data_IF_220350102793
#
_entry.id   IF_220350102793
#
_cell.length_a   1.000
_cell.length_b   1.000
_cell.length_c   1.000
_cell.angle_alpha   90.00
_cell.angle_beta   90.00
_cell.angle_gamma   90.00
#
_symmetry.space_group_name_H-M   'P 1'
#
loop_
_entity.id
_entity.type
_entity.pdbx_description
1 polymer ?
#
# COMPACT_ATOMS: atom_id res chain seq x y z
N UNK A 1 21.92 12.43 18.85
CA UNK A 1 20.35 12.59 18.03
C UNK A 1 19.51 13.83 19.23
N UNK A 2 19.35 14.99 18.36
CA UNK A 2 18.65 15.73 19.07
C UNK A 2 17.14 15.44 19.27
N UNK A 3 16.63 15.95 20.78
CA UNK A 3 15.39 15.26 21.29
C UNK A 3 14.64 16.05 20.60
N UNK A 4 13.63 15.19 20.00
CA UNK A 4 12.33 15.99 19.76
C UNK A 4 11.45 16.83 20.72
N UNK A 5 11.64 18.24 20.57
CA UNK A 5 11.00 19.11 20.90
C UNK A 5 9.76 19.39 20.93
N UNK A 6 8.47 20.17 21.95
CA UNK A 6 6.90 20.44 21.25
C UNK A 6 7.42 21.19 20.05
N UNK A 7 8.34 22.33 20.52
CA UNK A 7 8.54 23.22 19.30
C UNK A 7 8.84 22.80 17.36
N UNK A 8 9.75 21.99 17.79
CA UNK A 8 10.01 20.76 16.24
C UNK A 8 9.04 20.33 16.14
N UNK A 9 7.97 19.62 16.31
CA UNK A 9 6.54 19.18 16.10
C UNK A 9 6.01 20.19 15.35
N UNK A 10 5.96 21.54 16.72
CA UNK A 10 4.82 22.66 15.97
C UNK A 10 5.50 23.10 14.71
N UNK A 11 6.47 23.48 14.15
CA UNK A 11 7.76 23.78 13.18
C UNK A 11 6.94 22.71 12.44
N UNK A 12 7.27 21.43 12.37
CA UNK A 12 7.32 20.49 11.06
C UNK A 12 5.59 20.85 10.55
N UNK A 13 5.18 20.66 11.27
CA UNK A 13 3.64 20.69 11.27
C UNK A 13 3.00 22.17 9.92
N UNK A 14 3.74 22.67 10.86
CA UNK A 14 3.21 23.79 9.68
C UNK A 14 3.93 24.09 8.54
N UNK A 15 5.24 23.82 8.50
CA UNK A 15 6.21 23.62 7.37
C UNK A 15 5.24 22.03 6.37
N UNK A 16 4.71 21.30 7.09
CA UNK A 16 3.92 20.38 6.26
C UNK A 16 2.62 20.92 5.43
N UNK A 17 1.91 21.70 6.53
CA UNK A 17 0.95 22.56 6.37
C UNK A 17 0.91 23.80 4.78
N UNK A 18 2.14 24.36 4.99
CA UNK A 18 2.35 25.37 3.74
C UNK A 18 2.75 24.47 2.98
N UNK A 19 3.50 23.29 2.74
CA UNK A 19 4.21 22.71 1.34
C UNK A 19 2.79 22.10 0.64
N UNK A 20 1.82 21.32 1.82
CA UNK A 20 0.50 20.65 1.21
C UNK A 20 -0.43 22.07 0.80
N UNK A 21 -0.83 22.81 1.00
CA UNK A 21 -1.16 24.03 0.51
C UNK A 21 -0.30 24.32 -0.83
N UNK A 22 0.77 24.37 -1.06
CA UNK A 22 1.31 25.37 -1.93
C UNK A 22 1.48 23.77 -3.12
N UNK A 23 1.31 22.48 -2.50
CA UNK A 23 0.94 21.81 -3.92
C UNK A 23 -0.49 21.26 -4.17
N UNK A 24 -1.48 22.40 -3.48
CA UNK A 24 -2.88 21.65 -3.86
C UNK A 24 -3.19 20.73 -3.43
N UNK A 25 -2.76 20.26 -1.94
CA UNK A 25 -2.37 18.87 -1.57
C UNK A 25 -3.32 19.13 -0.21
N UNK A 26 -4.85 17.97 -0.28
CA UNK A 26 -5.57 18.24 1.59
C UNK A 26 -5.03 17.30 2.19
N UNK A 27 -4.61 17.79 3.21
CA UNK A 27 -3.99 16.98 4.45
C UNK A 27 -5.28 16.86 5.22
N UNK A 28 -6.31 17.47 5.17
CA UNK A 28 -7.61 16.77 6.14
C UNK A 28 -8.42 15.80 5.68
N UNK A 29 -7.53 14.61 4.98
CA UNK A 29 -8.26 12.96 4.92
C UNK A 29 -9.19 12.71 5.97
N UNK A 30 -10.45 12.40 5.62
CA UNK A 30 -10.60 12.08 6.99
C UNK A 30 -10.64 10.46 7.20
N UNK A 31 -10.74 9.93 8.91
CA UNK A 31 -9.87 9.16 9.29
C UNK A 31 -10.53 8.11 8.39
N UNK A 32 -9.63 7.24 8.16
CA UNK A 32 -10.29 5.89 7.20
C UNK A 32 -10.23 4.76 7.90
N UNK A 33 -11.29 4.34 8.00
CA UNK A 33 -12.05 3.39 8.57
C UNK A 33 -12.09 1.73 7.88
N UNK A 34 -11.62 0.95 7.81
CA UNK A 34 -11.59 -0.20 7.18
C UNK A 34 -13.14 -0.88 7.41
N UNK A 35 -13.40 -1.45 6.28
CA UNK A 35 -14.54 -1.97 6.36
C UNK A 35 -14.28 -3.44 6.57
N UNK A 36 -14.95 -4.34 7.53
CA UNK A 36 -14.52 -6.03 7.64
C UNK A 36 -15.16 -7.02 6.81
N UNK A 37 -15.90 -6.64 5.89
CA UNK A 37 -16.00 -7.07 4.47
C UNK A 37 -15.18 -6.91 3.50
N UNK A 38 -14.57 -5.99 2.88
CA UNK A 38 -14.09 -5.28 2.25
C UNK A 38 -12.55 -5.63 2.27
N UNK A 39 -12.23 -5.85 3.59
CA UNK A 39 -10.32 -6.17 4.31
C UNK A 39 -10.82 -7.92 3.68
N UNK A 40 -11.87 -8.65 4.21
CA UNK A 40 -11.66 -10.15 3.96
C UNK A 40 -11.60 -10.14 2.28
N UNK A 41 -11.99 -9.64 1.70
CA UNK A 41 -12.63 -9.84 0.35
C UNK A 41 -10.81 -9.05 -0.31
N UNK A 42 -10.44 -8.43 -0.20
CA UNK A 42 -8.87 -7.41 -0.28
C UNK A 42 -8.03 -8.71 -0.26
N UNK A 43 -8.08 -9.02 1.22
CA UNK A 43 -6.96 -10.18 1.29
C UNK A 43 -6.90 -11.38 0.67
N UNK A 44 -8.18 -11.95 0.14
CA UNK A 44 -8.54 -12.77 -1.15
C UNK A 44 -8.00 -12.57 -2.78
N UNK A 45 -7.97 -11.21 -2.80
CA UNK A 45 -7.81 -10.69 -3.83
C UNK A 45 -6.00 -10.58 -4.14
N UNK A 46 -5.37 -9.97 -2.80
CA UNK A 46 -3.82 -10.14 -2.93
C UNK A 46 -3.43 -11.15 -2.83
N UNK A 47 -3.99 -12.20 -1.80
CA UNK A 47 -3.30 -13.71 -1.91
C UNK A 47 -3.15 -14.60 -3.35
N UNK A 48 -2.95 -15.80 -3.44
CA UNK A 48 -2.80 -16.35 -4.58
C UNK A 48 -3.77 -16.86 -5.21
N UNK A 49 -4.97 -16.73 -4.80
CA UNK A 49 -6.39 -16.46 -5.64
C UNK A 49 -6.74 -15.37 -6.15
N UNK A 50 -6.15 -14.55 -6.58
CA UNK A 50 -6.43 -12.77 -7.16
C UNK A 50 -4.72 -12.60 -7.78
N UNK A 51 -4.30 -11.40 -7.52
CA UNK A 51 -3.26 -10.77 -7.87
C UNK A 51 -1.93 -11.64 -6.81
N UNK A 52 -1.78 -12.38 -6.27
CA UNK A 52 -0.53 -12.87 -5.66
C UNK A 52 0.14 -11.71 -5.33
N UNK A 53 0.09 -10.57 -4.74
CA UNK A 53 0.73 -9.94 -3.98
C UNK A 53 1.61 -10.28 -3.08
N UNK A 54 1.04 -11.21 -2.34
CA UNK A 54 1.91 -11.59 -1.08
C UNK A 54 3.00 -13.18 -1.83
N UNK A 55 2.55 -13.21 -3.39
CA UNK A 55 4.04 -13.74 -3.57
C UNK A 55 5.20 -13.14 -3.38
N UNK A 56 5.32 -11.76 -3.96
CA UNK A 56 6.62 -10.91 -3.66
C UNK A 56 6.53 -9.87 -2.25
N UNK A 57 5.33 -9.59 -2.21
CA UNK A 57 5.36 -8.73 -0.72
C UNK A 57 5.66 -9.59 0.51
N UNK A 58 6.09 -9.27 1.54
CA UNK A 58 5.67 -9.68 3.02
C UNK A 58 4.24 -8.86 3.35
N UNK A 59 3.05 -9.20 4.33
CA UNK A 59 2.49 -8.38 4.79
C UNK A 59 1.82 -8.84 5.99
N UNK A 60 2.63 -7.58 6.84
CA UNK A 60 3.06 -7.59 8.43
C UNK A 60 4.07 -8.55 8.73
N UNK A 61 3.47 -9.42 9.85
CA UNK A 61 4.17 -10.56 10.22
C UNK A 61 4.68 -11.51 9.14
N UNK A 62 3.76 -12.23 8.09
CA UNK A 62 3.66 -13.00 7.11
C UNK A 62 5.04 -12.40 5.91
N UNK A 63 6.06 -13.45 6.12
CA UNK A 63 6.61 -13.47 5.00
C UNK A 63 5.97 -13.76 3.51
N UNK A 64 6.94 -13.03 2.59
CA UNK A 64 6.71 -13.33 0.80
C UNK A 64 6.57 -15.25 0.80
N UNK A 65 5.71 -15.08 0.17
CA UNK A 65 5.82 -16.41 -0.10
C UNK A 65 7.09 -17.38 -0.94
N UNK A 66 7.29 -16.58 -2.27
CA UNK A 66 8.65 -16.47 -2.86
C UNK A 66 8.80 -15.20 -3.74
N UNK A 67 9.64 -14.67 -3.28
CA UNK A 67 10.06 -13.87 -4.30
C UNK A 67 11.16 -14.17 -5.55
N UNK A 68 11.06 -14.23 -6.73
CA UNK A 68 11.68 -14.62 -7.76
C UNK A 68 12.92 -13.78 -8.48
N UNK A 69 12.80 -12.05 -8.41
CA UNK A 69 13.72 -11.92 -9.18
C UNK A 69 13.81 -10.64 -7.97
N UNK A 70 13.46 -10.75 -6.94
CA UNK A 70 13.34 -9.74 -5.94
C UNK A 70 12.06 -9.38 -4.82
N UNK A 71 12.50 -9.09 -3.78
CA UNK A 71 11.38 -9.55 -2.40
C UNK A 71 10.97 -7.67 -2.51
N UNK A 72 9.47 -7.59 -2.59
CA UNK A 72 8.96 -6.46 -2.75
C UNK A 72 8.78 -5.73 -1.35
N UNK A 73 8.62 -4.40 -0.95
CA UNK A 73 8.85 -3.87 0.68
C UNK A 73 7.40 -4.70 1.11
N UNK A 74 7.61 -4.47 2.49
CA UNK A 74 6.63 -5.20 3.40
C UNK A 74 5.22 -4.23 3.27
N UNK A 75 3.91 -4.37 3.02
CA UNK A 75 2.49 -3.77 2.75
C UNK A 75 1.94 -3.45 4.04
N UNK A 76 3.02 -3.57 5.19
CA UNK A 76 2.47 -3.08 6.26
C UNK A 76 2.08 -2.06 6.47
N UNK A 77 2.80 -1.22 6.24
CA UNK A 77 2.85 0.47 6.28
C UNK A 77 2.14 1.09 4.66
N UNK A 78 1.84 0.44 4.27
CA UNK A 78 1.14 0.72 2.92
C UNK A 78 0.10 1.30 3.09
N UNK A 79 -0.89 1.06 3.57
CA UNK A 79 -2.30 1.74 3.78
C UNK A 79 -2.44 3.22 4.31
N UNK A 80 -1.30 3.51 5.52
CA UNK A 80 -1.22 4.71 6.33
C UNK A 80 -0.02 5.69 4.69
N UNK A 81 1.09 5.46 4.03
CA UNK A 81 2.28 5.97 3.59
C UNK A 81 1.36 6.09 2.34
N UNK A 82 0.51 5.02 1.89
CA UNK A 82 0.20 5.63 0.61
C UNK A 82 -1.20 6.26 0.10
N UNK A 83 -1.20 7.71 -0.71
CA UNK A 83 -2.15 8.28 -0.89
C UNK A 83 -3.24 7.39 -1.44
N UNK A 84 -4.81 7.91 -1.35
CA UNK A 84 -5.34 7.33 -2.00
C UNK A 84 -5.22 7.62 -3.57
N UNK A 85 -4.96 8.57 -4.18
CA UNK A 85 -4.76 8.70 -5.69
C UNK A 85 -3.45 8.32 -6.29
N UNK A 86 -3.12 8.18 -5.74
CA UNK A 86 -1.70 7.65 -6.13
C UNK A 86 -1.48 6.20 -5.88
N UNK A 87 -1.74 6.10 -4.80
CA UNK A 87 -2.28 4.19 -4.71
C UNK A 87 -3.12 3.48 -6.08
N UNK A 88 -4.28 4.37 -6.14
CA UNK A 88 -5.24 3.95 -6.97
C UNK A 88 -3.75 4.05 -9.04
N UNK A 89 -3.71 4.76 -8.85
CA UNK A 89 -2.44 5.35 -10.07
C UNK A 89 -1.90 4.46 -10.17
N UNK A 90 -1.02 4.08 -9.25
CA UNK A 90 0.09 2.85 -9.01
C UNK A 90 -0.47 1.59 -9.63
N UNK A 91 -1.50 0.98 -8.69
CA UNK A 91 -2.35 -0.26 -8.71
C UNK A 91 -2.72 -0.72 -10.36
N UNK A 92 -3.32 0.60 -11.22
CA UNK A 92 -3.41 0.75 -12.29
C UNK A 92 -2.20 0.71 -13.49
N UNK A 93 -0.82 1.16 -13.28
CA UNK A 93 0.32 1.46 -14.16
C UNK A 93 1.80 1.40 -13.26
N UNK A 94 2.41 0.44 -12.39
CA UNK A 94 2.97 0.80 -11.73
C UNK A 94 4.54 1.46 -12.78
N UNK A 95 4.72 0.83 -13.79
CA UNK A 95 5.59 1.26 -14.71
C UNK A 95 5.63 2.51 -14.98
N UNK A 96 4.72 3.46 -15.29
CA UNK A 96 4.43 4.47 -15.42
C UNK A 96 5.57 5.49 -14.52
N UNK A 97 5.33 4.86 -12.94
CA UNK A 97 6.09 5.59 -12.22
C UNK A 97 7.76 5.35 -12.00
N UNK A 98 7.35 4.08 -11.97
CA UNK A 98 9.00 3.23 -11.91
C UNK A 98 9.52 1.96 -13.10
N UNK A 99 9.89 2.71 -14.17
CA UNK A 99 9.91 2.07 -15.41
C UNK A 99 10.38 0.76 -15.22
N UNK A 100 11.31 0.43 -14.54
CA UNK A 100 12.26 -0.88 -13.89
C UNK A 100 11.26 -2.06 -13.14
N UNK A 101 10.24 -1.35 -12.04
CA UNK A 101 9.86 -2.25 -11.29
C UNK A 101 9.07 -3.99 -11.93
N UNK A 102 9.33 -4.60 -11.64
CA UNK A 102 8.87 -6.28 -11.96
C UNK A 102 7.72 -6.30 -11.07
N UNK A 103 6.67 -5.18 -10.53
CA UNK A 103 5.17 -5.50 -10.36
C UNK A 103 4.72 -5.34 -11.37
N UNK A 104 4.07 -5.95 -11.77
CA UNK A 104 3.00 -6.05 -12.56
C UNK A 104 1.91 -5.46 -13.02
N UNK A 105 1.24 -4.34 -14.12
CA UNK A 105 0.05 -4.54 -14.53
C UNK A 105 -0.91 -5.00 -14.21
N UNK A 106 -2.22 -4.34 -13.55
CA UNK A 106 -2.98 -5.57 -12.93
C UNK A 106 -4.07 -4.75 -13.86
N UNK A 107 -4.55 -4.19 -14.61
CA UNK A 107 -5.48 -3.87 -15.62
C UNK A 107 -5.20 -3.99 -17.03
N UNK A 108 -6.88 -3.93 -17.33
CA UNK A 108 -6.53 -4.55 -18.95
C UNK A 108 -6.54 -2.78 -19.51
N UNK A 109 -7.47 -2.15 -19.25
CA UNK A 109 -7.49 -0.95 -18.90
C UNK A 109 -8.24 0.28 -17.90
N UNK A 110 -8.50 1.74 -17.95
CA UNK A 110 -8.67 2.16 -16.61
C UNK A 110 -9.82 1.74 -15.76
N UNK A 111 -10.38 0.92 -15.90
CA UNK A 111 -11.91 0.60 -15.68
C UNK A 111 -12.39 -0.92 -15.52
N UNK A 112 -11.25 -1.77 -16.06
CA UNK A 112 -11.52 -3.67 -15.80
C UNK A 112 -9.59 -4.06 -15.81
N UNK A 113 -10.07 -4.84 -14.51
CA UNK A 113 -9.14 -5.50 -14.16
C UNK A 113 -8.69 -6.88 -14.53
N UNK A 114 -7.39 -7.39 -14.82
CA UNK A 114 -7.33 -8.80 -15.34
C UNK A 114 -7.89 -9.58 -14.46
N UNK A 115 -8.32 -9.89 -13.47
CA UNK A 115 -8.89 -10.85 -12.27
C UNK A 115 -10.68 -10.69 -13.25
N UNK A 116 -11.46 -11.31 -13.37
CA UNK A 116 -12.92 -11.16 -13.32
C UNK A 116 -13.47 -11.94 -12.53
N UNK A 117 -13.06 -12.78 -11.49
CA UNK A 117 -13.59 -13.14 -10.51
C UNK A 117 -14.14 -12.55 -9.12
N UNK A 118 -13.62 -11.28 -9.32
CA UNK A 118 -14.31 -10.42 -8.23
C UNK A 118 -14.29 -8.93 -8.69
N UNK A 119 -15.74 -8.75 -8.14
CA UNK A 119 -16.45 -7.57 -8.56
C UNK A 119 -16.68 -7.88 -9.83
N UNK A 120 -16.76 -8.51 -10.60
CA UNK A 120 -17.14 -8.56 -11.99
C UNK A 120 -15.86 -8.03 -12.67
N UNK A 121 -14.91 -7.82 -12.47
CA UNK A 121 -13.52 -7.44 -12.97
C UNK A 121 -13.42 -5.80 -12.91
N UNK A 122 -13.97 -5.11 -12.37
CA UNK A 122 -14.13 -3.60 -11.51
C UNK A 122 -12.88 -3.65 -11.56
N UNK A 123 -12.11 -2.48 -11.80
CA UNK A 123 -10.55 -2.26 -11.27
C UNK A 123 -10.87 -1.74 -10.31
N UNK A 124 -11.61 -0.79 -10.15
CA UNK A 124 -11.57 0.32 -8.54
C UNK A 124 -12.11 -0.24 -7.40
N UNK A 125 -13.13 -1.53 -7.87
CA UNK A 125 -13.60 -2.11 -6.54
C UNK A 125 -12.59 -3.03 -5.78
N UNK A 126 -12.03 -3.09 -6.99
CA UNK A 126 -10.85 -4.68 -6.48
C UNK A 126 -9.69 -4.10 -5.72
N UNK A 127 -8.95 -3.20 -5.96
CA UNK A 127 -8.46 -2.10 -5.82
C UNK A 127 -8.89 -1.63 -4.20
N UNK A 128 -9.72 -0.69 -4.17
CA UNK A 128 -10.23 -0.33 -2.84
C UNK A 128 -10.64 -1.27 -1.93
N UNK A 129 -11.12 -2.73 -2.42
CA UNK A 129 -11.33 -3.58 -1.60
C UNK A 129 -9.88 -4.35 -0.97
N UNK A 130 -8.52 -4.54 -1.54
CA UNK A 130 -7.51 -4.06 -1.19
C UNK A 130 -6.63 -3.29 -0.78
N UNK A 131 -7.33 -2.08 -0.91
CA UNK A 131 -6.64 -0.70 0.23
C UNK A 131 -6.90 -1.27 1.66
N UNK A 132 -8.57 -1.58 1.77
CA UNK A 132 -9.42 -1.57 3.36
C UNK A 132 -8.16 -2.62 3.62
N UNK A 133 -7.87 -4.31 2.89
CA UNK A 133 -7.34 -4.73 3.58
C UNK A 133 -5.62 -4.38 4.06
N UNK A 134 -4.93 -3.59 3.01
CA UNK A 134 -3.80 -2.81 3.72
C UNK A 134 -3.68 -1.90 5.24
N UNK A 135 -5.02 -1.63 5.07
CA UNK A 135 -4.96 -0.50 6.42
C UNK A 135 -5.68 -1.48 7.75
N UNK A 136 -5.34 -2.68 7.12
CA UNK A 136 -5.79 -3.79 8.47
C UNK A 136 -4.94 -4.47 8.58
N UNK A 137 -3.55 -4.16 8.00
CA UNK A 137 -2.23 -4.53 8.67
C UNK A 137 -1.75 -3.76 9.51
N UNK A 138 -2.07 -2.77 9.58
CA UNK A 138 -1.33 -1.28 10.40
C UNK A 138 -1.63 -2.66 12.05
N UNK A 139 -0.95 -2.52 12.59
CA UNK A 139 -0.72 -2.86 14.37
C UNK A 139 0.01 -3.84 14.71
N UNK A 140 1.36 -4.26 13.87
CA UNK A 140 1.78 -4.87 14.08
C UNK A 140 3.05 -4.31 14.35
N UNK A 141 3.02 -3.37 15.01
CA UNK A 141 4.40 -2.64 15.96
C UNK A 141 5.24 -3.83 16.43
N UNK A 142 6.87 -3.51 15.85
CA UNK A 142 7.74 -4.27 16.31
C UNK A 142 7.71 -5.87 15.55
N UNK A 143 7.66 -5.88 14.42
CA UNK A 143 8.36 -6.74 13.95
C UNK A 143 9.86 -7.10 13.79
N UNK A 144 10.61 -8.03 14.38
CA UNK A 144 12.13 -7.51 14.04
C UNK A 144 12.46 -7.56 13.13
N UNK A 145 13.43 -6.66 12.97
CA UNK A 145 14.14 -6.27 11.86
C UNK A 145 15.29 -8.14 11.87
N UNK A 146 14.68 -8.42 10.64
CA UNK A 146 15.97 -9.73 10.31
C UNK A 146 17.37 -9.54 10.26
N UNK A 147 17.92 -9.96 11.24
CA UNK A 147 19.91 -9.86 11.83
C UNK A 147 19.97 -10.40 10.20
N UNK A 148 20.95 -9.49 9.73
CA UNK A 148 21.90 -9.82 8.48
C UNK A 148 22.95 -10.80 9.09
N UNK A 149 22.63 -12.42 8.54
CA UNK A 149 23.43 -12.84 8.93
C UNK A 149 24.83 -12.85 7.41
N UNK A 150 25.62 -12.29 8.24
CA UNK A 150 26.58 -12.21 7.79
C UNK A 150 27.34 -13.27 7.38
N UNK A 151 27.48 -13.48 5.84
CA UNK A 151 28.68 -14.29 5.06
C UNK A 151 29.63 -13.80 4.73
#
# INVERSE_FOLDING_TARGET
>A
MAAETPAFHSRAKSLTKGLAYRAGMDLSAPDFHPDPELIKVGGKIAGTSGYACTTCHAAGDQPAIQAFEGQGPNLQLSGERLRPGYYHSWMHWPQRFAPLTIMPKYTVDKEKALNSNFYEGEAKAQFEAIRHWLHSLEGAENAPVPEKEDH
#
